data_IF_433275782985
#
_entry.id   IF_433275782985
#
_cell.length_a   1.000
_cell.length_b   1.000
_cell.length_c   1.000
_cell.angle_alpha   90.00
_cell.angle_beta   90.00
_cell.angle_gamma   90.00
#
_symmetry.space_group_name_H-M   'P 1'
#
loop_
_entity.id
_entity.type
_entity.pdbx_description
1 polymer ?
#
# COMPACT_ATOMS: atom_id res chain seq x y z
N UNK A 1 15.77 7.24 -5.36
CA UNK A 1 16.81 7.47 -5.26
C UNK A 1 17.64 8.74 -6.01
N UNK A 2 17.79 9.93 -5.04
CA UNK A 2 18.37 10.65 -6.07
C UNK A 2 19.58 10.82 -7.10
N UNK A 3 19.55 10.51 -8.07
CA UNK A 3 20.39 10.14 -9.38
C UNK A 3 20.08 9.30 -10.41
N UNK A 4 18.65 8.21 -10.39
CA UNK A 4 18.51 7.67 -11.02
C UNK A 4 17.53 8.76 -12.20
N UNK A 5 17.39 7.78 -13.47
CA UNK A 5 17.11 9.31 -14.62
C UNK A 5 15.64 8.67 -14.59
N UNK A 6 15.17 9.99 -15.13
CA UNK A 6 13.99 10.69 -15.02
C UNK A 6 12.74 9.15 -15.57
N UNK A 7 13.63 8.76 -16.55
CA UNK A 7 12.82 7.94 -17.77
C UNK A 7 12.68 6.51 -16.73
N UNK A 8 13.69 5.90 -15.98
CA UNK A 8 13.84 5.01 -15.32
C UNK A 8 13.17 5.05 -14.06
N UNK A 9 12.74 6.45 -13.48
CA UNK A 9 11.58 6.73 -12.19
C UNK A 9 10.68 6.36 -12.92
N UNK A 10 9.90 7.08 -13.87
CA UNK A 10 8.49 7.29 -14.31
C UNK A 10 8.52 5.96 -14.65
N UNK A 11 8.81 4.66 -15.09
CA UNK A 11 8.70 3.71 -16.03
C UNK A 11 8.43 2.91 -14.54
N UNK A 12 9.28 3.11 -13.59
CA UNK A 12 8.96 2.39 -12.55
C UNK A 12 8.16 2.78 -11.66
N UNK A 13 7.58 3.82 -11.39
CA UNK A 13 6.28 4.72 -11.04
C UNK A 13 5.27 4.24 -11.34
N UNK A 14 5.10 3.78 -12.84
CA UNK A 14 3.50 3.97 -13.90
C UNK A 14 3.93 2.12 -13.57
N UNK A 15 4.82 1.10 -12.97
CA UNK A 15 4.70 -0.19 -13.05
C UNK A 15 4.49 -0.39 -11.50
N UNK A 16 5.04 0.74 -10.73
CA UNK A 16 4.35 0.30 -9.13
C UNK A 16 2.74 0.67 -8.99
N UNK A 17 2.18 1.52 -9.42
CA UNK A 17 0.80 2.45 -9.36
C UNK A 17 -0.11 1.58 -10.45
N UNK A 18 0.28 0.41 -11.51
CA UNK A 18 -0.32 -0.07 -12.39
C UNK A 18 -0.11 -1.57 -11.61
N UNK A 19 1.09 -2.32 -12.48
CA UNK A 19 0.79 -3.85 -12.57
C UNK A 19 1.11 -4.21 -11.05
N UNK A 20 1.92 -3.28 -10.24
CA UNK A 20 2.31 -3.91 -9.00
C UNK A 20 1.16 -3.50 -7.53
N UNK A 21 0.24 -2.78 -7.95
CA UNK A 21 -1.07 -3.07 -7.17
C UNK A 21 -0.93 -1.99 -6.28
N UNK A 22 0.31 -0.67 -6.61
CA UNK A 22 0.53 0.37 -5.24
C UNK A 22 -1.00 1.04 -5.43
N UNK A 23 -0.90 1.59 -4.17
CA UNK A 23 -2.42 2.61 -4.36
C UNK A 23 -2.18 3.92 -4.06
N UNK A 24 -1.84 4.65 -5.52
CA UNK A 24 -0.88 5.75 -5.70
C UNK A 24 -2.81 7.06 -5.81
N UNK A 25 -3.81 6.65 -5.24
CA UNK A 25 -4.74 7.33 -5.22
C UNK A 25 -4.32 8.50 -5.00
N UNK A 26 -3.58 8.78 -3.82
CA UNK A 26 -3.09 9.71 -2.70
C UNK A 26 -1.83 11.03 -3.20
N UNK A 27 -1.72 10.25 -4.37
CA UNK A 27 -0.68 11.33 -5.56
C UNK A 27 -1.45 11.87 -6.46
N UNK A 28 -2.41 11.70 -6.89
CA UNK A 28 -3.19 12.45 -7.76
C UNK A 28 -3.61 14.00 -7.43
N UNK A 29 -3.68 14.57 -7.78
CA UNK A 29 -4.12 16.42 -7.78
C UNK A 29 -5.38 16.12 -6.86
N UNK A 30 -5.14 17.02 -5.86
CA UNK A 30 -6.17 17.01 -4.43
C UNK A 30 -5.88 15.71 -3.45
N UNK A 31 -4.71 14.59 -3.52
CA UNK A 31 -4.30 14.31 -2.64
C UNK A 31 -3.53 14.61 -1.52
N UNK A 32 -3.19 14.13 -0.65
CA UNK A 32 -2.76 14.36 0.72
C UNK A 32 -1.17 14.51 0.56
N UNK A 33 -0.67 13.36 -0.34
CA UNK A 33 0.67 13.12 -0.58
C UNK A 33 0.70 14.15 -2.07
N UNK A 34 0.36 14.77 -2.81
CA UNK A 34 0.60 15.70 -4.33
C UNK A 34 1.68 16.77 -4.04
N UNK A 35 1.80 17.21 -3.48
CA UNK A 35 2.68 18.15 -3.29
C UNK A 35 4.07 17.74 -2.51
N UNK A 36 5.65 17.84 -2.46
CA UNK A 36 5.88 18.38 -3.66
C UNK A 36 5.46 17.53 -4.82
N UNK A 37 4.57 17.60 -6.12
CA UNK A 37 4.28 17.07 -7.34
C UNK A 37 5.99 17.10 -8.30
N UNK A 38 7.16 16.20 -7.46
CA UNK A 38 8.01 15.71 -8.30
C UNK A 38 7.95 13.79 -8.62
N UNK A 39 8.61 13.78 -9.60
CA UNK A 39 8.65 12.66 -9.79
C UNK A 39 9.21 11.61 -8.64
N UNK A 40 10.43 11.91 -8.31
CA UNK A 40 11.26 11.72 -7.05
C UNK A 40 10.19 11.39 -5.81
N UNK A 41 9.39 12.21 -5.58
CA UNK A 41 8.66 12.18 -4.68
C UNK A 41 7.36 11.43 -4.27
N UNK A 42 6.97 11.01 -5.85
CA UNK A 42 5.61 10.89 -6.36
C UNK A 42 5.99 8.73 -6.02
N UNK A 43 7.77 8.77 -7.20
CA UNK A 43 8.09 6.99 -6.78
C UNK A 43 8.85 6.67 -5.50
N UNK A 44 8.91 7.76 -4.95
CA UNK A 44 9.78 7.23 -3.23
C UNK A 44 8.20 6.90 -2.80
N UNK A 45 7.18 7.33 -2.86
CA UNK A 45 5.43 7.33 -2.26
C UNK A 45 5.24 5.52 -2.73
N UNK A 46 4.95 5.59 -4.00
CA UNK A 46 4.87 4.76 -4.29
C UNK A 46 5.44 3.09 -4.29
N UNK A 47 6.29 3.14 -4.58
CA UNK A 47 7.79 2.01 -3.68
C UNK A 47 7.25 1.83 -2.01
N UNK A 48 7.09 2.88 -1.52
CA UNK A 48 7.07 2.49 -0.05
C UNK A 48 5.83 1.57 0.12
N UNK A 49 4.81 1.85 -0.48
CA UNK A 49 3.68 1.18 -0.30
C UNK A 49 3.64 -0.30 -1.29
N UNK A 50 4.25 -0.10 -2.24
CA UNK A 50 4.52 -1.59 -2.70
C UNK A 50 5.50 -2.50 -1.65
N UNK A 51 6.29 -1.68 -1.40
CA UNK A 51 7.25 -2.72 -0.43
C UNK A 51 7.16 -2.63 0.97
N UNK A 52 5.45 -2.31 1.34
CA UNK A 52 4.98 -2.51 2.71
C UNK A 52 4.11 -3.79 2.50
N UNK A 53 3.13 -3.67 1.36
CA UNK A 53 2.34 -4.58 0.66
C UNK A 53 3.00 -5.81 0.68
N UNK A 54 3.99 -6.17 0.09
CA UNK A 54 5.18 -7.13 -0.27
C UNK A 54 5.79 -7.84 0.90
N UNK A 55 5.82 -7.92 1.91
CA UNK A 55 6.16 -8.17 3.05
C UNK A 55 7.39 -7.52 3.38
N UNK A 56 7.85 -6.10 2.96
CA UNK A 56 8.87 -5.45 3.17
C UNK A 56 10.23 -6.55 2.55
N UNK A 57 10.58 -7.08 1.96
CA UNK A 57 11.37 -8.00 0.94
C UNK A 57 12.19 -6.84 0.09
N UNK A 58 13.76 -7.32 0.00
CA UNK A 58 14.61 -7.03 -0.78
C UNK A 58 14.37 -7.00 -2.09
N UNK A 59 13.77 -8.00 -2.52
CA UNK A 59 12.74 -8.14 -3.86
C UNK A 59 12.00 -7.31 -4.09
N UNK A 60 11.19 -6.80 -3.27
CA UNK A 60 9.94 -6.16 -3.47
C UNK A 60 11.00 -3.96 -3.81
N UNK A 61 11.68 -4.19 -3.13
CA UNK A 61 12.89 -3.20 -2.97
C UNK A 61 13.49 -2.71 -4.47
N UNK A 62 13.10 -3.82 -5.38
CA UNK A 62 14.32 -3.80 -6.38
C UNK A 62 13.45 -3.33 -7.71
N UNK A 63 13.31 -2.11 -8.05
CA UNK A 63 12.96 -1.10 -8.78
C UNK A 63 13.77 -0.49 -9.86
N UNK A 64 14.92 -1.83 -10.54
CA UNK A 64 16.05 -1.84 -11.70
C UNK A 64 16.88 -0.31 -11.52
N UNK A 65 17.21 -0.36 -10.01
CA UNK A 65 18.50 0.48 -9.73
C UNK A 65 17.91 1.93 -9.26
N UNK A 66 16.15 2.31 -9.42
CA UNK A 66 15.60 3.12 -9.06
C UNK A 66 15.30 3.37 -7.62
N UNK A 67 14.77 2.46 -7.29
CA UNK A 67 14.55 2.27 -5.93
C UNK A 67 15.68 2.10 -4.69
N UNK A 68 15.48 2.48 -3.44
CA UNK A 68 16.47 1.71 -2.71
C UNK A 68 15.77 2.02 -1.57
N UNK A 69 16.15 1.29 -0.24
CA UNK A 69 15.72 1.44 1.18
C UNK A 69 16.04 2.76 1.83
N UNK A 70 15.16 3.70 2.56
CA UNK A 70 15.43 4.76 3.18
C UNK A 70 15.56 4.49 4.63
N UNK A 71 16.31 4.34 5.46
CA UNK A 71 16.23 4.38 6.80
C UNK A 71 15.34 5.75 7.67
N UNK A 72 15.75 7.27 6.35
CA UNK A 72 15.12 8.26 7.11
C UNK A 72 13.65 8.21 6.43
N UNK A 73 12.64 8.99 7.51
CA UNK A 73 11.41 8.86 7.18
C UNK A 73 11.29 10.29 6.19
N UNK A 74 10.58 10.23 5.04
CA UNK A 74 10.52 11.56 3.86
C UNK A 74 9.51 12.31 4.47
N UNK A 75 8.41 11.64 5.02
CA UNK A 75 7.25 12.34 5.02
C UNK A 75 7.10 13.70 5.26
N UNK A 76 6.38 14.33 4.74
CA UNK A 76 6.54 16.26 4.80
C UNK A 76 5.02 16.70 5.11
N UNK A 77 4.60 17.04 6.19
CA UNK A 77 3.38 17.51 6.29
C UNK A 77 2.55 17.11 6.63
N UNK A 78 1.20 16.92 5.97
CA UNK A 78 0.14 15.64 5.61
C UNK A 78 0.35 14.40 5.18
N UNK A 79 2.01 14.79 4.69
CA UNK A 79 2.01 13.00 3.52
C UNK A 79 2.82 12.32 4.73
N UNK A 80 2.27 11.24 5.19
CA UNK A 80 3.36 10.33 5.77
C UNK A 80 3.25 8.89 5.46
N UNK A 81 4.02 8.69 5.26
CA UNK A 81 5.10 7.39 4.17
C UNK A 81 4.71 6.68 5.52
N UNK A 82 4.18 5.50 5.26
CA UNK A 82 3.78 3.91 5.89
C UNK A 82 5.14 3.42 6.06
N UNK A 83 5.74 3.91 7.35
CA UNK A 83 6.94 2.93 8.19
C UNK A 83 6.01 1.84 8.44
N UNK A 84 7.11 0.60 8.59
CA UNK A 84 6.60 -0.48 8.80
C UNK A 84 6.14 -0.96 10.07
N UNK A 85 5.85 0.40 11.23
CA UNK A 85 5.26 0.32 12.15
C UNK A 85 3.96 1.21 12.32
N UNK A 86 2.85 -0.19 12.79
CA UNK A 86 1.90 0.12 12.90
C UNK A 86 0.69 0.40 11.44
N UNK A 87 0.60 -0.34 10.37
CA UNK A 87 -0.64 -0.56 9.69
C UNK A 87 -1.72 -1.41 10.46
N UNK A 88 -2.19 -0.56 11.34
CA UNK A 88 -3.56 -0.24 11.86
C UNK A 88 -4.75 0.11 11.60
N UNK A 89 -4.98 0.23 10.49
CA UNK A 89 -5.34 0.36 9.43
C UNK A 89 -6.40 0.21 8.37
N UNK A 90 -5.96 -1.38 8.60
CA UNK A 90 -6.41 -2.29 7.26
C UNK A 90 -6.93 -3.30 7.94
N UNK A 91 -7.25 -3.83 9.27
CA UNK A 91 -6.95 -4.98 9.78
C UNK A 91 -8.07 -4.58 11.00
N UNK A 92 -9.08 -4.17 11.10
CA UNK A 92 -9.92 -3.98 11.74
C UNK A 92 -11.91 -4.35 11.25
N UNK A 93 -11.87 -4.94 9.92
CA UNK A 93 -13.00 -5.02 9.04
C UNK A 93 -13.41 -6.31 8.23
N UNK A 94 -11.69 -7.81 8.67
CA UNK A 94 -12.77 -8.85 8.01
C UNK A 94 -12.54 -9.93 8.87
N UNK A 95 -12.75 -9.98 9.91
CA UNK A 95 -12.32 -11.21 11.39
C UNK A 95 -13.68 -10.84 12.11
N UNK A 96 -14.78 -9.93 11.96
CA UNK A 96 -16.09 -9.71 12.45
C UNK A 96 -17.26 -10.49 12.01
N UNK A 97 -17.26 -10.27 10.67
CA UNK A 97 -18.19 -11.42 9.94
C UNK A 97 -18.27 -12.54 9.62
N UNK A 98 -17.56 -13.44 9.79
CA UNK A 98 -17.40 -15.13 9.19
C UNK A 98 -18.15 -15.77 10.21
N UNK A 99 -18.21 -15.55 11.29
CA UNK A 99 -18.87 -15.81 12.82
C UNK A 99 -20.42 -16.02 12.99
N UNK A 100 -21.38 -14.88 12.35
CA UNK A 100 -22.43 -14.67 12.20
C UNK A 100 -23.01 -15.57 11.58
N UNK A 101 -22.49 -16.31 10.29
CA UNK A 101 -23.14 -17.16 9.77
C UNK A 101 -23.18 -18.44 9.61
N UNK A 102 -22.43 -18.74 10.86
CA UNK A 102 -22.26 -20.19 10.81
C UNK A 102 -23.30 -20.21 12.47
N UNK A 103 -23.95 -19.30 12.95
CA UNK A 103 -24.82 -20.03 14.36
C UNK A 103 -26.29 -19.92 13.16
N UNK A 104 -26.98 -19.38 12.28
CA UNK A 104 -28.51 -19.11 11.71
C UNK A 104 -28.40 -20.44 11.07
N UNK A 105 -27.26 -21.18 10.56
CA UNK A 105 -27.51 -22.76 9.81
C UNK A 105 -28.06 -23.77 10.66
N UNK A 106 -27.68 -23.88 12.21
CA UNK A 106 -28.05 -24.47 12.67
C UNK A 106 -29.10 -24.44 13.75
N UNK A 107 -30.51 -23.77 13.55
CA UNK A 107 -31.25 -23.35 14.20
C UNK A 107 -32.74 -23.73 13.36
N UNK A 108 -32.33 -23.71 11.80
CA UNK A 108 -33.46 -24.44 10.91
C UNK A 108 -33.72 -25.86 10.81
N UNK A 109 -32.43 -26.62 11.27
CA UNK A 109 -32.75 -28.10 11.64
C UNK A 109 -33.81 -28.16 12.25
N UNK A 110 -33.73 -27.86 12.87
CA UNK A 110 -35.01 -27.86 14.46
C UNK A 110 -36.12 -28.46 14.32
N UNK A 111 -36.96 -27.46 13.71
CA UNK A 111 -38.10 -27.28 12.99
C UNK A 111 -38.95 -28.33 11.67
N UNK A 112 -37.93 -29.90 11.51
CA UNK A 112 -38.37 -30.85 10.47
C UNK A 112 -38.05 -31.79 11.42
N UNK A 113 -38.35 -31.59 12.42
CA UNK A 113 -38.19 -33.16 13.60
C UNK A 113 -39.79 -33.25 14.75
N UNK A 114 -40.38 -32.28 14.73
CA UNK A 114 -41.55 -32.34 15.26
C UNK A 114 -42.68 -31.72 14.82
#
# INVERSE_FOLDING_TARGET
RPGASQEDLQNALDWACGPGGADCSQLQPGGRCYQPNTLLTHASYAFNIFYQQNGNSDIACNFGSAGGLVKRDPSFGSCKFLASETSAAASSAMLGRAWTAMVAASLIALRLIV
#
